data_IF_200159369628
#
_entry.id   IF_200159369628
#
_cell.length_a   1.000
_cell.length_b   1.000
_cell.length_c   1.000
_cell.angle_alpha   90.00
_cell.angle_beta   90.00
_cell.angle_gamma   90.00
#
_symmetry.space_group_name_H-M   'P 1'
#
loop_
_entity.id
_entity.type
_entity.pdbx_description
1 polymer ?
#
# COMPACT_ATOMS: atom_id res chain seq x y z
N UNK A 1 69.06 -40.72 -47.29
CA UNK A 1 67.83 -41.83 -47.05
C UNK A 1 67.50 -41.58 -45.76
N UNK A 2 66.28 -41.84 -45.41
CA UNK A 2 65.05 -42.01 -44.39
C UNK A 2 66.18 -41.78 -42.85
N UNK A 3 65.52 -40.68 -41.88
CA UNK A 3 64.23 -40.51 -40.99
C UNK A 3 63.92 -39.52 -40.71
N UNK A 4 63.02 -39.17 -40.56
CA UNK A 4 62.20 -38.30 -39.87
C UNK A 4 62.09 -37.31 -38.56
N UNK A 5 61.76 -36.00 -38.52
CA UNK A 5 61.63 -35.67 -36.94
C UNK A 5 60.21 -35.23 -36.96
N UNK A 6 60.30 -34.93 -35.42
CA UNK A 6 58.80 -35.11 -34.69
C UNK A 6 58.12 -34.33 -34.95
N UNK A 7 56.88 -34.71 -35.17
CA UNK A 7 55.20 -34.09 -34.99
C UNK A 7 55.04 -33.47 -34.03
N UNK A 8 55.46 -31.91 -33.87
CA UNK A 8 54.20 -31.32 -32.69
C UNK A 8 53.44 -31.07 -33.65
N UNK A 9 51.93 -31.42 -32.45
CA UNK A 9 50.57 -31.52 -33.17
C UNK A 9 50.17 -30.46 -31.94
N UNK A 10 49.96 -29.16 -32.34
CA UNK A 10 49.82 -27.78 -32.02
C UNK A 10 47.96 -27.99 -31.98
N UNK A 11 47.16 -28.29 -30.65
CA UNK A 11 46.22 -28.59 -30.76
C UNK A 11 45.24 -26.76 -30.46
N UNK A 12 45.14 -26.15 -31.44
CA UNK A 12 44.61 -25.00 -31.52
C UNK A 12 42.81 -25.10 -31.17
N UNK A 13 43.03 -24.98 -29.79
CA UNK A 13 41.22 -24.84 -29.55
C UNK A 13 41.03 -23.86 -29.59
N UNK A 14 39.85 -23.65 -30.17
CA UNK A 14 39.09 -22.45 -30.30
C UNK A 14 38.19 -22.07 -29.46
N UNK A 15 38.59 -21.75 -28.19
CA UNK A 15 37.42 -21.24 -27.41
C UNK A 15 36.87 -20.17 -27.25
N UNK A 16 35.72 -20.43 -27.88
CA UNK A 16 34.63 -19.60 -28.19
C UNK A 16 34.20 -19.34 -26.75
N UNK A 17 34.56 -18.23 -26.30
CA UNK A 17 33.83 -17.53 -25.27
C UNK A 17 32.75 -16.56 -25.38
N UNK A 18 31.58 -17.49 -25.49
CA UNK A 18 30.12 -16.48 -25.45
C UNK A 18 30.59 -15.72 -24.23
N UNK A 19 30.54 -14.40 -24.26
CA UNK A 19 30.50 -13.59 -23.11
C UNK A 19 29.19 -13.12 -23.50
N UNK A 20 28.63 -13.92 -21.48
CA UNK A 20 27.33 -13.28 -21.53
C UNK A 20 27.73 -11.41 -21.06
N UNK A 21 27.38 -10.60 -21.91
CA UNK A 21 26.56 -9.32 -21.73
C UNK A 21 25.61 -8.94 -20.68
N UNK A 22 26.15 -8.89 -19.25
CA UNK A 22 25.38 -9.15 -18.18
C UNK A 22 25.96 -7.18 -18.25
N UNK A 23 24.54 -7.00 -18.55
CA UNK A 23 24.25 -5.55 -18.57
C UNK A 23 24.51 -5.13 -16.94
N UNK A 24 25.11 -5.11 -16.04
CA UNK A 24 25.17 -4.60 -14.84
C UNK A 24 24.55 -3.24 -15.14
N UNK A 25 23.48 -3.28 -14.95
CA UNK A 25 22.88 -1.90 -14.13
C UNK A 25 23.28 -1.56 -12.76
N UNK A 26 24.80 -0.84 -12.25
CA UNK A 26 24.89 -0.87 -11.24
C UNK A 26 24.68 0.92 -11.11
N UNK A 27 23.28 0.51 -10.64
CA UNK A 27 22.83 2.30 -10.23
C UNK A 27 23.76 2.31 -9.27
N UNK A 28 24.67 3.33 -9.23
CA UNK A 28 25.34 3.89 -8.31
C UNK A 28 25.45 5.39 -8.23
N UNK A 29 24.14 6.13 -8.01
CA UNK A 29 23.99 7.93 -7.61
C UNK A 29 24.97 7.76 -6.66
N UNK A 30 25.87 8.39 -7.02
CA UNK A 30 26.67 9.21 -5.39
C UNK A 30 26.09 10.67 -5.36
N UNK A 31 26.20 10.90 -4.05
CA UNK A 31 26.32 12.48 -3.79
C UNK A 31 25.03 12.67 -3.12
N UNK A 32 24.32 12.77 -2.01
CA UNK A 32 23.80 13.59 -1.23
C UNK A 32 23.28 12.64 0.48
N UNK A 33 24.27 12.86 1.17
CA UNK A 33 24.27 12.14 2.48
C UNK A 33 22.89 12.23 3.24
N UNK A 34 22.20 11.02 3.42
CA UNK A 34 21.37 10.80 4.45
C UNK A 34 21.59 9.59 4.84
N UNK A 35 21.82 8.76 5.29
CA UNK A 35 21.52 7.38 5.90
C UNK A 35 21.52 5.91 4.87
N UNK A 36 22.20 5.63 4.46
CA UNK A 36 22.93 4.25 4.28
C UNK A 36 22.66 3.28 5.78
N UNK A 37 21.23 2.89 5.52
CA UNK A 37 20.34 1.79 6.21
C UNK A 37 20.57 0.58 5.42
N UNK A 38 21.18 -0.37 5.81
CA UNK A 38 21.71 -1.66 5.40
C UNK A 38 20.24 -2.09 5.17
N UNK A 39 20.43 -2.86 3.82
CA UNK A 39 19.12 -3.64 3.18
C UNK A 39 18.44 -4.61 3.84
N UNK A 40 17.63 -3.68 5.16
CA UNK A 40 16.22 -4.83 5.72
C UNK A 40 14.99 -3.93 5.26
N UNK A 41 14.23 -5.08 4.23
CA UNK A 41 12.97 -4.77 3.48
C UNK A 41 11.70 -4.29 4.65
N UNK A 42 12.02 -3.03 5.44
CA UNK A 42 10.73 -2.82 5.45
C UNK A 42 10.95 -0.87 5.42
N UNK A 43 9.89 -0.78 4.74
CA UNK A 43 9.19 0.45 4.17
C UNK A 43 8.02 0.83 4.97
N UNK A 44 8.46 1.64 6.01
CA UNK A 44 7.25 2.54 7.22
C UNK A 44 7.51 1.50 7.90
N UNK A 45 5.78 1.11 8.63
CA UNK A 45 5.96 0.55 9.79
C UNK A 45 5.89 -0.62 10.21
N UNK A 46 6.40 -1.40 9.57
CA UNK A 46 6.80 -2.49 9.17
C UNK A 46 8.01 -2.99 8.67
N UNK A 47 8.61 -4.41 8.79
CA UNK A 47 9.83 -5.07 8.51
C UNK A 47 9.60 -6.10 8.27
N UNK A 48 9.91 -6.72 6.92
CA UNK A 48 10.10 -7.97 6.28
C UNK A 48 11.40 -8.09 6.41
N UNK A 49 12.21 -9.31 7.13
CA UNK A 49 13.08 -10.22 7.30
C UNK A 49 12.89 -11.24 5.84
N UNK A 50 14.40 -11.53 6.44
CA UNK A 50 14.79 -12.37 4.87
C UNK A 50 13.54 -14.42 4.68
N UNK A 51 13.18 -14.42 5.55
CA UNK A 51 12.57 -15.55 5.51
C UNK A 51 10.72 -14.71 5.02
N UNK A 52 10.69 -13.62 5.01
CA UNK A 52 9.34 -12.90 4.82
C UNK A 52 8.48 -12.76 6.32
N UNK A 53 9.24 -12.79 7.43
CA UNK A 53 8.22 -12.21 8.53
C UNK A 53 7.87 -11.08 9.02
N UNK A 54 6.86 -10.80 9.18
CA UNK A 54 5.92 -9.12 8.72
C UNK A 54 6.15 -9.31 10.40
N UNK A 55 6.92 -8.15 10.93
CA UNK A 55 7.29 -7.44 12.15
C UNK A 55 6.44 -5.61 12.77
N UNK A 56 6.40 -5.21 13.20
CA UNK A 56 6.58 -4.06 13.86
C UNK A 56 7.89 -3.49 13.76
N UNK A 57 8.00 -2.49 12.59
CA UNK A 57 9.48 -1.62 12.13
C UNK A 57 9.36 -0.79 13.88
N UNK A 58 11.07 -0.47 14.50
CA UNK A 58 11.06 -0.11 15.45
C UNK A 58 12.08 0.64 15.16
N UNK A 59 11.78 2.13 14.60
CA UNK A 59 12.74 3.25 14.24
C UNK A 59 12.57 4.28 15.62
N UNK A 60 13.86 4.82 15.62
CA UNK A 60 14.05 5.53 17.15
C UNK A 60 13.03 7.14 16.84
N UNK A 61 12.01 7.35 17.78
CA UNK A 61 11.45 8.25 17.81
C UNK A 61 12.06 9.73 17.99
N UNK A 62 12.10 10.59 17.02
CA UNK A 62 12.68 11.81 17.16
C UNK A 62 11.24 12.96 17.81
N UNK A 63 11.80 13.53 18.46
CA UNK A 63 10.89 14.77 19.16
C UNK A 63 10.59 15.81 17.89
N UNK A 64 9.23 15.61 17.84
CA UNK A 64 8.18 16.56 16.56
C UNK A 64 8.96 17.88 16.02
N UNK A 65 9.46 18.26 16.80
CA UNK A 65 10.50 19.94 16.16
C UNK A 65 11.32 19.48 15.37
N UNK A 66 12.44 18.19 16.04
CA UNK A 66 13.53 17.81 15.13
C UNK A 66 13.30 17.19 13.83
N UNK A 67 12.28 15.95 14.19
CA UNK A 67 11.61 15.51 12.76
C UNK A 67 11.25 16.93 11.55
N UNK A 68 10.55 18.03 12.20
CA UNK A 68 9.83 19.02 11.19
C UNK A 68 11.08 19.67 10.57
N UNK A 69 12.45 19.67 11.31
CA UNK A 69 13.48 20.88 10.82
C UNK A 69 14.39 19.71 10.14
N UNK A 70 14.08 18.12 10.37
CA UNK A 70 14.96 17.52 9.04
C UNK A 70 13.60 16.85 7.72
N UNK A 71 12.82 17.12 7.93
CA UNK A 71 11.85 17.30 7.30
C UNK A 71 12.31 18.33 5.81
N UNK A 72 12.37 19.93 6.62
CA UNK A 72 12.26 21.17 5.62
C UNK A 72 13.69 21.56 5.44
N UNK A 73 14.53 21.05 6.08
CA UNK A 73 15.87 21.04 5.42
C UNK A 73 16.09 20.03 4.17
N UNK A 74 16.04 18.78 4.43
CA UNK A 74 15.75 18.15 3.35
C UNK A 74 15.19 18.29 2.24
N UNK A 75 13.59 18.63 2.42
CA UNK A 75 13.02 19.36 0.74
C UNK A 75 13.66 20.55 0.24
N UNK A 76 14.04 21.23 1.34
CA UNK A 76 14.79 22.45 0.60
C UNK A 76 16.26 22.00 -0.05
N UNK A 77 16.76 20.98 0.19
CA UNK A 77 17.71 20.38 -0.53
C UNK A 77 17.65 19.61 -1.58
N UNK A 78 16.59 18.82 -1.54
CA UNK A 78 16.18 17.90 -2.79
C UNK A 78 15.37 18.55 -3.73
N UNK A 79 14.39 19.52 -3.89
CA UNK A 79 13.37 19.72 -4.38
C UNK A 79 13.56 21.48 -5.13
N UNK A 80 13.43 21.49 -6.35
CA UNK A 80 13.06 22.71 -6.44
C UNK A 80 11.82 24.00 -5.90
N UNK A 81 12.07 24.68 -5.66
CA UNK A 81 11.81 25.83 -4.92
C UNK A 81 10.16 26.03 -4.95
N UNK A 82 9.30 26.01 -6.70
CA UNK A 82 8.74 25.95 -6.66
C UNK A 82 7.65 24.53 -6.45
N UNK A 83 8.08 23.26 -6.79
CA UNK A 83 7.40 22.04 -5.88
C UNK A 83 7.27 22.22 -4.08
N UNK A 84 8.00 23.01 -3.68
CA UNK A 84 8.87 22.89 -2.54
C UNK A 84 7.46 24.05 -1.56
N UNK A 85 6.33 23.96 -2.43
CA UNK A 85 5.58 25.21 -1.82
C UNK A 85 4.06 23.78 -1.92
N UNK A 86 3.10 24.50 -0.78
CA UNK A 86 1.83 23.64 -0.88
C UNK A 86 0.95 24.22 -2.03
N UNK A 87 0.60 23.49 -2.68
CA UNK A 87 -0.71 23.58 -3.30
C UNK A 87 -2.27 22.74 -3.07
N UNK A 88 -3.62 23.57 -3.32
CA UNK A 88 -4.44 22.63 -3.01
C UNK A 88 -4.86 21.98 -4.13
N UNK A 89 -4.24 22.20 -5.42
CA UNK A 89 -4.60 21.53 -6.45
C UNK A 89 -3.67 21.38 -7.59
N UNK A 90 -2.76 20.07 -7.45
CA UNK A 90 -1.22 20.35 -8.09
C UNK A 90 -2.13 19.31 -9.21
N UNK A 91 -1.34 19.20 -10.66
CA UNK A 91 -1.76 18.63 -11.86
C UNK A 91 -0.77 18.26 -12.41
N UNK A 92 -0.72 16.65 -12.75
CA UNK A 92 0.00 16.15 -13.15
C UNK A 92 -0.14 15.54 -14.63
N UNK A 93 0.29 15.68 -15.42
CA UNK A 93 0.41 14.67 -16.71
C UNK A 93 1.06 13.99 -16.91
N UNK A 94 0.08 12.95 -17.18
CA UNK A 94 0.67 11.74 -17.37
C UNK A 94 1.64 10.89 -18.52
N UNK A 95 1.03 11.83 -19.73
CA UNK A 95 1.72 11.69 -20.88
C UNK A 95 3.03 12.48 -20.59
N UNK A 96 3.08 13.92 -20.12
CA UNK A 96 4.32 14.53 -20.09
C UNK A 96 5.64 13.98 -19.15
N UNK A 97 5.02 13.32 -17.78
CA UNK A 97 5.80 12.69 -17.17
C UNK A 97 5.98 11.49 -17.74
N UNK A 98 5.66 10.75 -18.67
CA UNK A 98 6.27 9.75 -19.03
C UNK A 98 6.85 10.15 -20.60
N UNK A 99 7.12 11.24 -21.13
CA UNK A 99 7.91 11.69 -21.94
C UNK A 99 8.94 12.09 -21.22
N UNK A 100 9.01 12.69 -19.95
CA UNK A 100 10.64 12.91 -19.48
C UNK A 100 10.80 12.08 -18.85
N UNK A 101 10.49 10.72 -18.07
CA UNK A 101 10.92 9.52 -17.86
C UNK A 101 12.03 8.54 -18.93
N UNK A 102 11.08 8.88 -20.02
CA UNK A 102 11.92 8.28 -21.64
C UNK A 102 12.91 9.29 -21.75
N UNK A 103 12.84 10.42 -21.89
CA UNK A 103 14.16 11.36 -21.83
C UNK A 103 15.22 11.46 -21.27
N UNK A 104 15.27 10.78 -19.53
CA UNK A 104 16.06 10.48 -18.43
C UNK A 104 16.36 9.48 -19.09
N UNK A 105 15.68 8.19 -19.28
CA UNK A 105 16.46 6.85 -19.30
C UNK A 105 16.94 6.80 -20.91
N UNK A 106 16.94 7.52 -21.43
CA UNK A 106 17.53 7.37 -23.22
C UNK A 106 19.20 8.38 -22.67
N UNK A 107 18.50 9.65 -22.10
CA UNK A 107 19.92 10.11 -21.26
C UNK A 107 20.64 9.46 -20.11
N UNK A 108 20.56 8.71 -19.87
CA UNK A 108 21.38 7.29 -18.74
C UNK A 108 20.96 8.39 -17.22
N UNK A 109 20.10 9.41 -17.24
CA UNK A 109 20.05 10.11 -16.15
C UNK A 109 18.87 9.09 -14.82
N UNK A 110 19.48 9.38 -14.00
CA UNK A 110 18.73 8.98 -12.78
C UNK A 110 17.17 9.65 -12.36
N UNK A 111 15.93 9.10 -12.27
CA UNK A 111 15.18 9.61 -11.96
C UNK A 111 15.04 10.75 -10.87
N UNK A 112 14.41 11.86 -10.68
CA UNK A 112 14.50 12.83 -9.89
C UNK A 112 13.64 12.33 -8.93
N UNK A 113 13.89 12.96 -7.56
CA UNK A 113 13.00 12.59 -6.44
C UNK A 113 11.35 13.02 -6.65
N UNK A 114 11.30 14.33 -7.73
CA UNK A 114 10.10 14.97 -8.43
C UNK A 114 9.33 13.90 -8.72
N UNK A 115 9.70 13.53 -9.83
CA UNK A 115 9.45 11.94 -11.03
C UNK A 115 8.95 10.86 -10.12
N UNK A 116 9.57 10.61 -8.76
CA UNK A 116 9.49 9.76 -8.26
C UNK A 116 8.25 9.57 -7.08
N UNK A 117 8.69 11.16 -6.77
CA UNK A 117 7.21 11.25 -5.76
C UNK A 117 5.63 12.16 -6.59
N UNK A 118 5.68 11.98 -8.17
CA UNK A 118 4.80 12.44 -8.59
C UNK A 118 4.52 13.73 -8.33
N UNK A 119 5.66 14.67 -8.10
CA UNK A 119 5.69 16.25 -8.03
C UNK A 119 5.25 16.43 -6.35
N UNK A 120 4.66 15.71 -5.54
CA UNK A 120 4.58 16.17 -4.05
C UNK A 120 3.20 15.74 -3.95
N UNK A 121 2.21 15.26 -4.94
CA UNK A 121 0.78 14.89 -4.91
C UNK A 121 0.54 13.70 -3.51
N UNK A 122 -0.57 14.36 -2.80
CA UNK A 122 -0.47 13.93 -1.59
C UNK A 122 -1.72 13.02 -1.36
N UNK A 123 -3.35 13.07 -2.54
CA UNK A 123 -4.00 12.46 -2.62
C UNK A 123 -4.53 12.58 -4.53
N UNK A 124 -5.75 12.03 -4.73
CA UNK A 124 -6.21 12.18 -6.27
C UNK A 124 -7.43 12.73 -5.55
N UNK A 125 -8.05 13.68 -5.88
CA UNK A 125 -9.08 14.63 -5.90
C UNK A 125 -10.14 14.36 -7.35
N UNK A 126 -9.25 14.24 -8.09
CA UNK A 126 -9.42 14.33 -9.91
C UNK A 126 -8.79 13.83 -10.45
N UNK A 127 -9.43 13.02 -11.49
CA UNK A 127 -8.92 12.60 -12.93
C UNK A 127 -9.75 13.43 -14.17
N UNK A 128 -8.41 13.59 -15.29
CA UNK A 128 -9.07 14.12 -16.06
C UNK A 128 -8.77 13.69 -17.52
N UNK A 129 -8.84 13.59 -18.51
CA UNK A 129 -8.79 12.90 -20.09
C UNK A 129 -9.10 14.23 -20.48
N UNK A 130 -7.94 14.28 -21.26
CA UNK A 130 -7.55 15.33 -22.36
C UNK A 130 -8.66 15.36 -23.40
N UNK A 131 -8.99 16.93 -24.21
CA UNK A 131 -10.36 16.68 -24.95
C UNK A 131 -9.73 15.98 -26.38
N UNK A 132 -8.40 15.96 -26.34
CA UNK A 132 -8.36 15.40 -27.91
C UNK A 132 -7.71 14.20 -27.17
N UNK A 133 -7.62 12.81 -26.63
CA UNK A 133 -7.71 12.18 -25.72
C UNK A 133 -6.03 11.52 -25.69
N UNK A 134 -5.39 12.32 -25.83
CA UNK A 134 -4.02 12.08 -25.77
C UNK A 134 -3.35 12.51 -24.65
N UNK A 135 -3.77 12.86 -23.44
CA UNK A 135 -3.56 13.02 -22.05
C UNK A 135 -4.38 12.88 -20.94
N UNK A 136 -3.83 12.03 -19.61
CA UNK A 136 -4.35 11.80 -18.38
C UNK A 136 -3.44 12.74 -17.18
N UNK A 137 -4.40 13.48 -16.73
CA UNK A 137 -4.01 14.59 -15.45
C UNK A 137 -4.53 13.98 -14.63
N UNK A 138 -3.70 13.55 -13.61
CA UNK A 138 -4.23 13.25 -12.19
C UNK A 138 -3.86 14.92 -11.48
N UNK A 139 -4.76 15.12 -10.52
CA UNK A 139 -4.90 16.19 -9.70
C UNK A 139 -5.42 16.30 -7.96
N UNK A 140 -4.84 16.36 -7.58
CA UNK A 140 -4.87 16.80 -6.05
C UNK A 140 -4.25 18.25 -5.22
N UNK A 141 -4.60 17.78 -3.91
CA UNK A 141 -3.75 18.36 -2.74
C UNK A 141 -2.22 17.71 -2.64
N UNK A 142 -0.94 19.04 -3.09
CA UNK A 142 0.57 18.71 -2.95
C UNK A 142 1.56 19.68 -2.02
N UNK A 143 2.53 19.30 -2.28
CA UNK A 143 3.39 20.28 -1.22
C UNK A 143 4.66 19.51 -1.79
N UNK A 144 5.93 19.98 -0.91
CA UNK A 144 7.10 19.71 -0.63
C UNK A 144 6.87 18.31 0.28
N UNK A 145 8.07 17.28 0.18
CA UNK A 145 8.31 16.30 0.84
C UNK A 145 9.42 15.65 1.09
N UNK A 146 9.53 14.90 2.10
CA UNK A 146 10.59 14.04 2.15
C UNK A 146 10.72 12.94 2.64
N UNK A 147 11.51 12.26 2.96
CA UNK A 147 11.58 10.78 3.70
C UNK A 147 11.97 11.00 5.35
N UNK A 148 10.68 10.24 5.65
CA UNK A 148 11.14 9.78 7.39
C UNK A 148 12.13 8.64 7.53
N UNK A 149 12.27 8.55 9.20
CA UNK A 149 13.35 7.41 9.26
C UNK A 149 13.18 6.44 8.85
N UNK A 150 11.66 5.86 8.39
CA UNK A 150 11.65 4.61 8.42
C UNK A 150 11.53 4.75 6.51
N UNK A 151 11.61 5.76 6.11
CA UNK A 151 12.01 5.39 4.88
C UNK A 151 10.82 6.23 3.79
N UNK A 152 9.99 5.92 4.53
CA UNK A 152 8.73 6.95 4.07
C UNK A 152 8.72 7.84 3.48
N UNK A 153 8.31 8.55 2.13
CA UNK A 153 8.24 9.59 1.59
C UNK A 153 6.81 10.85 2.35
N UNK A 154 7.02 11.73 2.55
CA UNK A 154 5.80 12.05 3.03
C UNK A 154 6.04 13.90 3.08
N UNK A 155 4.41 14.30 2.80
CA UNK A 155 4.28 15.80 2.73
C UNK A 155 4.89 16.45 4.25
N UNK A 156 5.92 17.89 3.83
CA UNK A 156 6.16 18.37 4.50
C UNK A 156 5.08 19.28 6.02
N UNK A 157 4.01 19.36 5.27
CA UNK A 157 3.08 19.90 6.27
C UNK A 157 1.76 19.38 6.83
N UNK A 158 1.44 18.12 5.97
CA UNK A 158 0.28 17.27 6.21
C UNK A 158 1.17 16.08 7.03
N UNK A 159 2.06 15.80 6.74
CA UNK A 159 3.03 14.25 7.07
C UNK A 159 2.13 13.01 6.12
N UNK A 160 1.26 13.42 5.23
CA UNK A 160 0.58 12.24 4.85
C UNK A 160 1.58 11.63 3.40
N UNK A 161 1.62 10.84 3.77
CA UNK A 161 2.33 9.92 2.44
C UNK A 161 1.69 10.45 0.82
N UNK A 162 3.32 10.92 0.09
CA UNK A 162 2.98 11.42 -1.55
C UNK A 162 2.66 9.72 -2.37
N UNK A 163 1.85 10.07 -3.12
CA UNK A 163 2.07 9.36 -4.57
C UNK A 163 3.44 9.24 -5.21
N UNK A 164 3.77 7.77 -5.08
CA UNK A 164 5.16 7.63 -5.51
C UNK A 164 4.99 6.44 -7.49
N UNK A 165 5.75 6.87 -8.08
CA UNK A 165 5.73 6.53 -9.77
C UNK A 165 5.81 4.77 -9.64
N UNK A 166 6.20 4.48 -8.35
CA UNK A 166 6.41 2.67 -8.16
C UNK A 166 5.00 2.34 -8.34
N UNK A 167 3.71 2.89 -6.92
CA UNK A 167 2.84 1.95 -7.01
C UNK A 167 2.03 2.72 -8.26
N UNK A 168 2.40 3.67 -9.12
CA UNK A 168 1.74 3.94 -10.18
C UNK A 168 1.68 3.29 -11.31
N UNK A 169 3.13 2.80 -11.38
CA UNK A 169 3.39 1.73 -12.44
C UNK A 169 2.67 -0.01 -12.37
N UNK A 170 2.93 -0.12 -10.82
CA UNK A 170 1.95 -1.30 -10.60
C UNK A 170 0.23 -0.86 -10.62
N UNK A 171 -0.11 -0.16 -10.66
CA UNK A 171 -1.52 -0.15 -10.58
C UNK A 171 -1.52 0.13 -12.61
N UNK A 172 -0.91 0.70 -13.03
CA UNK A 172 -0.80 0.70 -14.63
C UNK A 172 -0.80 -0.65 -15.18
N UNK A 173 0.08 -1.39 -14.55
CA UNK A 173 0.95 -2.72 -15.09
C UNK A 173 -0.18 -3.80 -14.70
N UNK A 174 -1.03 -3.60 -13.64
CA UNK A 174 -2.30 -5.08 -13.37
C UNK A 174 -3.74 -5.20 -13.67
N UNK A 175 -3.84 -3.50 -13.96
CA UNK A 175 -5.79 -3.11 -13.98
C UNK A 175 -6.21 -4.05 -14.78
N UNK A 176 -5.54 -4.03 -16.23
CA UNK A 176 -5.90 -4.81 -17.47
C UNK A 176 -6.11 -6.52 -17.20
N UNK A 177 -5.58 -7.19 -16.10
CA UNK A 177 -5.45 -8.69 -15.74
C UNK A 177 -5.79 -9.16 -14.74
N UNK A 178 -5.87 -8.09 -13.71
CA UNK A 178 -6.41 -8.42 -12.26
C UNK A 178 -7.81 -7.71 -11.93
N UNK A 179 -8.75 -8.47 -11.21
CA UNK A 179 -10.05 -7.68 -10.86
C UNK A 179 -9.98 -7.04 -9.13
N UNK A 180 -9.37 -7.67 -8.50
CA UNK A 180 -9.48 -7.99 -7.54
C UNK A 180 -8.08 -7.75 -6.62
N UNK A 181 -7.41 -6.35 -5.85
CA UNK A 181 -6.75 -6.37 -5.36
C UNK A 181 -6.28 -6.34 -3.74
N UNK A 182 -5.59 -6.74 -3.27
CA UNK A 182 -5.22 -6.87 -2.00
C UNK A 182 -4.34 -7.58 -0.86
N UNK A 183 -4.14 -7.78 0.38
CA UNK A 183 -3.64 -9.23 0.92
C UNK A 183 -4.80 -9.52 2.04
N UNK A 184 -4.58 -10.83 2.86
CA UNK A 184 -5.26 -11.66 3.58
C UNK A 184 -4.33 -11.87 4.98
N UNK A 185 -4.50 -12.29 5.80
CA UNK A 185 -3.73 -12.65 6.96
C UNK A 185 -4.86 -14.16 7.51
N UNK A 186 -4.01 -14.89 7.22
CA UNK A 186 -5.19 -16.32 7.41
C UNK A 186 -4.12 -16.87 8.71
N UNK A 187 -4.65 -17.69 9.63
CA UNK A 187 -3.99 -18.67 10.63
C UNK A 187 -4.04 -20.01 9.82
N UNK A 188 -3.38 -20.96 10.09
CA UNK A 188 -3.18 -22.12 9.23
C UNK A 188 -4.15 -23.23 9.84
N UNK A 189 -4.95 -23.77 9.26
CA UNK A 189 -6.09 -24.26 9.56
C UNK A 189 -5.96 -25.41 11.29
N UNK A 190 -4.78 -26.51 10.88
CA UNK A 190 -4.27 -27.17 11.46
C UNK A 190 -3.83 -26.73 13.19
N UNK A 191 -3.81 -25.46 13.00
CA UNK A 191 -3.34 -25.00 14.76
C UNK A 191 -4.63 -23.98 14.56
N UNK A 192 -5.76 -23.20 13.99
CA UNK A 192 -6.85 -23.16 14.61
C UNK A 192 -7.65 -24.60 15.03
N UNK A 193 -7.84 -25.56 14.44
CA UNK A 193 -8.62 -26.90 15.37
C UNK A 193 -7.41 -27.38 16.62
N UNK A 194 -6.13 -26.86 16.48
CA UNK A 194 -5.80 -27.44 17.90
C UNK A 194 -5.84 -26.18 18.64
N UNK A 195 -6.12 -25.34 18.53
CA UNK A 195 -7.16 -24.08 19.25
C UNK A 195 -8.25 -23.86 19.70
N UNK A 196 -8.97 -24.93 18.83
CA UNK A 196 -10.39 -25.25 19.16
C UNK A 196 -10.57 -26.35 20.20
N UNK A 197 -9.56 -27.21 20.21
CA UNK A 197 -9.67 -28.39 21.06
C UNK A 197 -9.35 -28.04 22.57
N UNK A 198 -8.44 -26.93 22.32
CA UNK A 198 -7.14 -26.37 23.58
C UNK A 198 -8.86 -25.36 24.60
N UNK A 199 -9.88 -24.68 23.33
CA UNK A 199 -10.84 -23.63 24.26
C UNK A 199 -12.09 -24.43 25.01
N UNK A 200 -11.69 -26.42 24.04
CA UNK A 200 -13.24 -26.95 24.24
C UNK A 200 -12.82 -27.56 25.86
N UNK A 201 -11.32 -27.68 25.95
CA UNK A 201 -10.84 -29.11 27.25
C UNK A 201 -10.93 -27.01 28.67
N UNK A 202 -10.28 -26.67 28.65
CA UNK A 202 -10.16 -25.34 29.32
C UNK A 202 -11.60 -24.79 29.95
N UNK A 203 -12.33 -25.70 30.57
CA UNK A 203 -13.05 -25.22 31.21
C UNK A 203 -13.38 -23.72 32.72
N UNK A 204 -13.15 -22.79 32.21
CA UNK A 204 -13.11 -21.89 33.33
C UNK A 204 -11.66 -21.17 34.01
N UNK A 205 -11.11 -20.62 33.64
CA UNK A 205 -10.17 -19.65 34.56
C UNK A 205 -10.86 -19.46 35.52
N UNK A 206 -10.46 -19.58 36.92
CA UNK A 206 -10.62 -19.57 37.78
C UNK A 206 -9.62 -18.09 38.68
N UNK A 207 -8.60 -17.54 37.99
CA UNK A 207 -7.77 -16.63 38.34
C UNK A 207 -7.41 -16.02 37.13
N UNK A 208 -6.51 -14.39 36.98
CA UNK A 208 -6.48 -14.08 36.35
C UNK A 208 -4.94 -14.41 35.68
N UNK A 209 -4.26 -15.62 36.74
CA UNK A 209 -2.88 -15.98 36.30
C UNK A 209 -3.04 -17.01 35.31
N UNK A 210 -4.46 -17.86 35.71
CA UNK A 210 -4.96 -19.07 34.79
C UNK A 210 -5.32 -18.24 33.46
N UNK A 211 -5.86 -17.29 33.18
CA UNK A 211 -6.56 -16.72 32.06
C UNK A 211 -5.35 -16.47 31.54
N UNK A 212 -4.15 -15.90 32.05
CA UNK A 212 -3.28 -15.38 31.40
C UNK A 212 -1.98 -16.32 31.20
N UNK A 213 -2.08 -17.84 31.64
CA UNK A 213 -1.26 -19.00 30.86
C UNK A 213 -1.90 -19.59 29.88
N UNK A 214 -3.45 -19.52 29.75
CA UNK A 214 -4.03 -20.11 29.14
C UNK A 214 -3.98 -19.27 27.60
N UNK A 215 -3.51 -18.51 27.92
CA UNK A 215 -3.27 -17.20 26.80
C UNK A 215 -2.00 -17.05 26.17
N UNK A 216 -0.67 -17.51 26.56
CA UNK A 216 0.04 -17.76 26.29
C UNK A 216 0.31 -19.14 25.35
N UNK A 217 -0.29 -20.25 25.90
CA UNK A 217 -0.17 -21.58 25.31
C UNK A 217 -1.56 -21.42 24.16
N UNK A 218 -2.12 -20.65 23.87
CA UNK A 218 -3.06 -20.15 22.65
C UNK A 218 -2.37 -19.51 22.09
N UNK A 219 -1.72 -18.37 22.50
CA UNK A 219 -1.02 -17.79 21.28
C UNK A 219 -0.01 -18.75 20.42
N UNK A 220 1.10 -19.48 21.84
CA UNK A 220 1.79 -19.84 21.16
C UNK A 220 1.42 -21.69 20.15
N UNK A 221 0.12 -22.30 19.90
CA UNK A 221 -0.19 -23.07 19.45
C UNK A 221 -1.04 -22.34 18.22
N UNK A 222 -1.34 -20.72 17.85
CA UNK A 222 -1.78 -20.08 17.04
C UNK A 222 -0.60 -19.62 16.23
N UNK A 223 0.26 -19.55 16.90
CA UNK A 223 2.07 -19.38 16.13
C UNK A 223 1.95 -18.36 15.10
N UNK A 224 2.29 -18.10 13.83
CA UNK A 224 2.77 -17.72 12.55
C UNK A 224 1.22 -17.53 12.08
N UNK A 225 0.87 -16.86 11.45
CA UNK A 225 -0.07 -16.47 10.63
C UNK A 225 0.19 -16.40 8.76
N UNK A 226 -0.41 -16.59 8.26
CA UNK A 226 -0.44 -16.94 6.58
C UNK A 226 -0.25 -15.75 6.08
N UNK A 227 0.33 -14.91 5.36
CA UNK A 227 0.34 -13.67 4.96
C UNK A 227 0.13 -13.80 3.02
N UNK A 228 -1.25 -13.36 2.72
CA UNK A 228 -1.16 -13.53 0.77
C UNK A 228 -1.03 -11.94 0.07
N UNK A 229 -0.62 -11.47 -0.54
CA UNK A 229 -0.88 -11.12 -1.50
C UNK A 229 -1.54 -11.31 -2.82
N UNK A 230 -2.28 -10.40 -3.28
CA UNK A 230 -3.11 -11.15 -4.72
C UNK A 230 -3.43 -9.90 -5.50
N UNK A 231 -3.43 -9.82 -6.88
CA UNK A 231 -3.34 -8.58 -7.88
C UNK A 231 -2.29 -7.57 -8.17
N UNK A 232 -1.12 -7.80 -7.52
CA UNK A 232 -0.05 -6.90 -7.28
C UNK A 232 1.05 -7.90 -7.15
N UNK A 233 2.22 -7.52 -7.72
CA UNK A 233 3.55 -8.38 -7.67
C UNK A 233 3.50 -8.21 -6.13
N UNK A 234 4.39 -9.65 -5.74
CA UNK A 234 4.47 -9.28 -4.44
C UNK A 234 5.69 -8.70 -3.71
N UNK A 235 6.84 -8.32 -4.13
CA UNK A 235 7.54 -7.79 -4.11
C UNK A 235 7.64 -6.21 -4.27
N UNK A 236 6.21 -6.09 -4.81
CA UNK A 236 6.16 -4.12 -5.03
C UNK A 236 5.81 -3.48 -3.70
N UNK A 237 6.69 -1.80 -3.82
CA UNK A 237 6.31 -1.48 -2.66
C UNK A 237 4.55 -1.34 -2.77
N UNK A 238 3.41 -1.48 -3.23
CA UNK A 238 2.09 -1.63 -3.08
C UNK A 238 1.80 -3.16 -2.44
N UNK A 239 2.09 -3.84 -2.25
CA UNK A 239 2.14 -4.91 -1.37
C UNK A 239 2.64 -5.06 -0.16
N UNK A 240 3.53 -4.55 -0.13
CA UNK A 240 4.20 -3.80 1.44
C UNK A 240 3.00 -3.46 1.83
N UNK A 241 2.68 -1.76 1.40
CA UNK A 241 1.76 -0.98 1.73
C UNK A 241 0.93 -1.44 2.01
N UNK A 242 -0.02 -2.56 1.63
CA UNK A 242 -1.49 -3.58 1.48
C UNK A 242 -1.03 -3.79 2.89
N UNK A 243 -0.18 -4.99 3.15
CA UNK A 243 0.13 -5.60 4.19
C UNK A 243 0.35 -5.16 5.50
N UNK A 244 1.41 -3.54 5.20
CA UNK A 244 1.21 -2.70 6.34
C UNK A 244 -0.02 -2.45 6.73
N UNK A 245 -1.00 -1.84 5.88
CA UNK A 245 -1.99 -1.56 6.48
C UNK A 245 -3.17 -2.18 6.75
N UNK A 246 -3.20 -3.64 6.96
CA UNK A 246 -3.97 -4.80 7.76
C UNK A 246 -3.05 -4.82 8.69
N UNK A 247 -2.14 -4.54 8.77
CA UNK A 247 -1.27 -5.14 10.28
C UNK A 247 -1.78 -3.81 11.25
N UNK A 248 -1.41 -2.68 10.44
CA UNK A 248 -2.27 -1.35 11.58
C UNK A 248 -3.79 -1.69 11.59
N UNK A 249 -4.46 -2.52 10.70
CA UNK A 249 -5.98 -2.28 11.00
C UNK A 249 -5.99 -3.31 12.79
N UNK A 250 -5.41 -4.97 12.64
CA UNK A 250 -5.29 -5.44 13.93
C UNK A 250 -4.76 -4.67 15.06
N UNK A 251 -3.49 -3.65 14.54
CA UNK A 251 -3.08 -3.27 15.96
C UNK A 251 -4.07 -2.31 16.58
N UNK A 252 -4.83 -1.80 15.95
CA UNK A 252 -5.69 -0.99 16.54
C UNK A 252 -6.62 -1.56 16.70
N UNK A 253 -7.35 -2.80 16.08
CA UNK A 253 -8.40 -3.45 16.67
C UNK A 253 -8.09 -4.16 17.87
N UNK A 254 -6.74 -4.52 18.44
CA UNK A 254 -6.40 -5.10 19.70
C UNK A 254 -6.20 -3.76 20.63
N UNK A 255 -5.62 -2.74 20.08
CA UNK A 255 -5.25 -1.72 20.97
C UNK A 255 -3.66 -1.87 21.53
N UNK A 256 -3.19 -2.77 20.58
CA UNK A 256 -1.58 -2.49 20.21
C UNK A 256 -1.02 -1.53 19.96
N UNK A 257 -1.88 -0.71 19.44
CA UNK A 257 -1.97 0.93 18.97
C UNK A 257 -2.51 1.75 19.49
N UNK A 258 -2.43 2.98 20.05
CA UNK A 258 -3.59 4.13 20.17
C UNK A 258 -3.17 5.09 18.91
N UNK A 259 -3.95 5.19 18.38
CA UNK A 259 -3.47 6.53 17.69
C UNK A 259 -4.26 7.79 18.17
N UNK A 260 -4.66 8.00 19.60
CA UNK A 260 -4.75 9.18 20.22
C UNK A 260 -6.10 10.10 19.50
N UNK A 261 -6.84 9.09 18.58
CA UNK A 261 -8.06 9.52 18.25
C UNK A 261 -8.86 9.90 18.85
N UNK A 262 -9.45 11.20 19.12
CA UNK A 262 -10.90 11.75 19.85
C UNK A 262 -12.04 10.45 19.82
N UNK A 263 -12.38 10.18 20.63
CA UNK A 263 -13.44 8.64 20.14
C UNK A 263 -13.26 7.05 19.78
N UNK A 264 -11.76 7.56 19.26
CA UNK A 264 -11.18 5.89 18.94
C UNK A 264 -11.50 5.40 19.90
N UNK A 265 -12.07 3.43 19.85
CA UNK A 265 -11.68 2.94 21.30
C UNK A 265 -11.46 1.46 20.49
N UNK A 266 -10.17 0.98 20.44
CA UNK A 266 -10.18 -0.76 20.30
C UNK A 266 -11.49 -1.47 20.57
N UNK A 267 -11.06 -2.64 19.48
CA UNK A 267 -12.77 -3.30 19.27
C UNK A 267 -12.51 -4.28 21.20
N UNK A 268 -11.31 -4.66 21.11
CA UNK A 268 -11.25 -5.30 23.07
C UNK A 268 -11.39 -4.39 24.10
N UNK A 269 -12.00 -3.06 24.02
CA UNK A 269 -12.12 -2.17 24.92
C UNK A 269 -13.57 -2.08 25.12
N UNK A 270 -13.89 -2.43 23.54
CA UNK A 270 -15.79 -2.25 23.51
C UNK A 270 -15.82 -3.62 23.90
N UNK A 271 -15.70 -5.04 24.01
CA UNK A 271 -15.88 -6.04 24.21
C UNK A 271 -16.47 -6.53 25.62
N UNK A 272 -17.97 -7.10 25.37
CA UNK A 272 -18.74 -7.72 26.76
C UNK A 272 -18.70 -9.41 26.95
N UNK A 273 -18.82 -9.84 28.06
CA UNK A 273 -18.33 -11.35 28.61
C UNK A 273 -19.19 -11.65 27.77
N UNK A 274 -18.69 -12.62 27.22
CA UNK A 274 -19.68 -13.86 26.13
C UNK A 274 -19.82 -13.35 24.28
N UNK A 275 -18.63 -13.12 23.91
CA UNK A 275 -18.79 -12.46 22.50
C UNK A 275 -17.30 -14.07 22.21
N UNK A 276 -17.89 -14.25 21.06
CA UNK A 276 -17.16 -14.99 20.42
C UNK A 276 -15.88 -14.71 19.65
N UNK A 277 -14.69 -15.66 19.61
CA UNK A 277 -13.53 -15.89 19.77
C UNK A 277 -13.27 -14.94 18.60
N UNK A 278 -13.35 -15.75 17.20
CA UNK A 278 -12.69 -15.48 15.90
C UNK A 278 -13.59 -14.36 14.73
N UNK A 279 -13.15 -13.16 14.59
CA UNK A 279 -13.72 -11.95 14.03
C UNK A 279 -13.16 -11.51 12.62
N UNK A 280 -13.55 -10.83 11.44
CA UNK A 280 -13.12 -10.91 11.03
C UNK A 280 -13.40 -9.08 10.48
N UNK A 281 -12.16 -8.42 10.11
CA UNK A 281 -12.45 -6.39 9.81
C UNK A 281 -11.52 -6.69 8.87
N UNK A 282 -11.59 -5.92 7.39
CA UNK A 282 -11.22 -5.97 6.08
C UNK A 282 -11.44 -4.20 5.34
N UNK A 283 -10.43 -3.84 4.96
CA UNK A 283 -10.25 -2.56 4.45
C UNK A 283 -11.03 -2.85 2.79
N UNK A 284 -11.72 -1.50 2.83
CA UNK A 284 -12.57 -2.04 1.38
C UNK A 284 -13.04 -0.27 0.98
N UNK A 285 -12.45 0.14 -0.33
CA UNK A 285 -13.22 1.45 -1.29
C UNK A 285 -14.45 1.71 -0.54
N UNK A 286 -14.64 2.77 -0.07
CA UNK A 286 -15.77 4.06 0.24
C UNK A 286 -15.36 5.31 -0.42
N UNK A 287 -16.14 5.36 -1.42
CA UNK A 287 -16.55 7.01 -1.77
C UNK A 287 -17.59 7.61 -1.18
N UNK A 288 -17.70 9.07 -1.03
CA UNK A 288 -18.93 9.69 -0.70
C UNK A 288 -19.81 9.78 -2.18
N UNK A 289 -18.92 10.20 -3.25
CA UNK A 289 -19.28 10.09 -4.47
C UNK A 289 -17.94 10.27 -5.23
N UNK A 290 -18.31 9.06 -6.35
CA UNK A 290 -17.20 9.61 -7.46
C UNK A 290 -17.67 10.51 -8.86
N UNK A 291 -18.35 11.39 -8.87
CA UNK A 291 -18.49 11.88 -9.98
C UNK A 291 -17.80 12.06 -11.38
N UNK A 292 -18.80 11.95 -12.47
CA UNK A 292 -17.80 12.42 -13.77
C UNK A 292 -19.18 13.50 -14.96
N UNK A 293 -18.39 13.91 -15.50
CA UNK A 293 -18.92 14.71 -16.40
C UNK A 293 -19.48 13.93 -17.67
N UNK A 294 -20.85 14.57 -18.68
CA UNK A 294 -21.79 13.71 -19.56
C UNK A 294 -20.17 13.03 -20.42
N UNK A 295 -19.08 13.24 -20.63
CA UNK A 295 -18.68 13.11 -22.02
C UNK A 295 -17.90 12.12 -20.96
N UNK A 296 -17.52 11.89 -19.94
CA UNK A 296 -16.65 10.78 -19.03
C UNK A 296 -15.48 11.21 -19.65
N UNK A 297 -14.94 12.35 -19.57
CA UNK A 297 -13.48 13.15 -19.10
C UNK A 297 -13.10 13.74 -18.35
N UNK A 298 -13.71 13.75 -16.95
CA UNK A 298 -13.86 14.37 -16.10
C UNK A 298 -14.23 13.63 -14.84
N UNK A 299 -13.35 13.36 -13.88
CA UNK A 299 -13.87 12.17 -12.41
C UNK A 299 -13.28 13.18 -11.55
N UNK A 300 -14.35 13.09 -10.41
CA UNK A 300 -13.86 14.11 -9.19
C UNK A 300 -14.57 13.06 -8.25
N UNK A 301 -13.71 12.62 -6.73
CA UNK A 301 -13.54 12.05 -6.04
C UNK A 301 -13.91 12.45 -4.54
N UNK A 302 -14.65 11.91 -3.72
CA UNK A 302 -14.95 12.32 -2.83
C UNK A 302 -15.03 11.37 -1.60
N UNK A 303 -14.89 11.75 -0.36
CA UNK A 303 -14.94 10.96 0.87
C UNK A 303 -13.85 10.59 1.16
N UNK A 304 -13.41 9.53 2.36
CA UNK A 304 -12.61 8.94 2.83
C UNK A 304 -11.92 8.07 2.48
N UNK A 305 -12.07 7.24 1.17
CA UNK A 305 -11.99 6.98 -0.05
C UNK A 305 -11.64 5.23 0.69
N UNK A 306 -11.90 5.01 1.71
CA UNK A 306 -12.09 3.54 2.49
C UNK A 306 -12.74 3.79 3.60
N UNK A 307 -13.45 2.07 4.25
CA UNK A 307 -14.15 1.84 5.08
C UNK A 307 -13.28 0.61 5.70
N UNK A 308 -13.95 -0.04 6.97
CA UNK A 308 -13.84 -1.05 7.33
C UNK A 308 -14.87 -1.91 7.28
N UNK A 309 -15.18 -2.98 6.61
CA UNK A 309 -15.96 -4.28 6.77
C UNK A 309 -15.65 -5.01 7.33
N UNK A 310 -16.93 -5.55 8.27
CA UNK A 310 -16.69 -7.11 9.22
C UNK A 310 -17.80 -7.96 8.91
N UNK A 311 -17.18 -9.15 9.15
CA UNK A 311 -17.88 -10.47 9.02
C UNK A 311 -17.75 -11.27 10.24
N UNK A 312 -18.74 -11.99 10.54
CA UNK A 312 -18.60 -13.03 11.51
C UNK A 312 -17.98 -14.57 10.95
N UNK A 313 -17.24 -14.92 11.41
CA UNK A 313 -16.54 -16.41 11.02
C UNK A 313 -16.68 -17.25 12.18
N UNK A 314 -17.54 -19.32 11.58
CA UNK A 314 -17.64 -19.73 12.46
C UNK A 314 -16.38 -20.81 12.00
N UNK A 315 -15.32 -21.42 13.00
CA UNK A 315 -14.21 -22.42 12.37
C UNK A 315 -14.91 -24.02 12.59
N UNK A 316 -14.81 -24.57 12.03
CA UNK A 316 -15.16 -26.22 12.56
C UNK A 316 -14.34 -26.76 12.89
N UNK A 317 -14.54 -28.24 13.34
CA UNK A 317 -13.74 -28.71 13.96
C UNK A 317 -11.96 -29.25 13.26
N UNK A 318 -11.96 -28.93 12.29
CA UNK A 318 -11.24 -29.25 11.57
C UNK A 318 -10.12 -28.19 11.09
N UNK A 319 -10.74 -26.69 11.45
CA UNK A 319 -10.10 -25.87 11.18
C UNK A 319 -10.50 -24.82 9.79
N UNK A 320 -11.30 -25.26 9.41
CA UNK A 320 -11.89 -24.56 7.95
C UNK A 320 -13.00 -23.03 8.55
N UNK A 321 -12.79 -22.29 8.16
CA UNK A 321 -13.79 -20.79 8.26
C UNK A 321 -14.52 -20.92 7.75
N UNK A 322 -16.22 -20.60 7.97
CA UNK A 322 -16.92 -20.18 7.11
C UNK A 322 -17.84 -18.97 8.00
N UNK A 323 -18.43 -18.16 6.74
CA UNK A 323 -18.92 -17.24 7.39
C UNK A 323 -20.43 -17.57 8.06
N UNK A 324 -20.62 -16.68 9.18
CA UNK A 324 -21.52 -16.94 10.15
C UNK A 324 -22.83 -16.84 9.35
N UNK A 325 -23.76 -17.03 9.62
CA UNK A 325 -25.46 -16.85 9.56
C UNK A 325 -25.35 -15.12 9.26
N UNK A 326 -25.24 -14.56 10.36
CA UNK A 326 -25.23 -13.50 10.77
C UNK A 326 -23.91 -12.38 11.25
N UNK A 327 -23.61 -11.16 11.28
CA UNK A 327 -22.46 -10.07 11.92
C UNK A 327 -23.27 -9.75 13.36
N UNK A 328 -22.17 -9.88 14.43
CA UNK A 328 -23.05 -9.56 15.69
C UNK A 328 -23.05 -8.04 15.76
N UNK A 329 -23.71 -7.64 16.24
CA UNK A 329 -24.07 -5.71 16.09
C UNK A 329 -22.86 -4.86 17.04
N UNK A 330 -21.94 -5.76 17.53
CA UNK A 330 -20.63 -4.83 18.53
C UNK A 330 -19.51 -5.00 17.28
N UNK A 331 -19.48 -6.27 16.32
CA UNK A 331 -18.45 -5.85 15.35
C UNK A 331 -19.08 -4.76 13.87
N UNK A 332 -20.12 -4.56 13.83
CA UNK A 332 -20.90 -3.70 12.97
C UNK A 332 -20.54 -2.47 13.64
N UNK A 333 -21.00 -2.07 15.00
CA UNK A 333 -20.39 -0.79 15.92
C UNK A 333 -19.00 -0.60 15.24
N UNK A 334 -17.96 -1.77 15.83
CA UNK A 334 -16.65 -0.75 15.52
C UNK A 334 -15.91 -0.88 14.06
N UNK A 335 -16.40 -1.38 13.38
CA UNK A 335 -16.56 -0.85 11.90
C UNK A 335 -16.85 0.13 11.38
N UNK A 336 -18.18 0.36 11.67
CA UNK A 336 -18.80 1.86 11.83
C UNK A 336 -18.33 2.90 12.44
N UNK A 337 -18.10 2.77 13.58
CA UNK A 337 -16.70 3.95 14.52
C UNK A 337 -15.37 3.80 13.98
N UNK A 338 -14.69 2.72 12.91
CA UNK A 338 -13.75 3.06 12.44
C UNK A 338 -13.62 3.75 11.15
N UNK A 339 -14.61 3.47 10.54
CA UNK A 339 -15.32 3.96 9.17
C UNK A 339 -14.95 5.25 9.19
N UNK A 340 -16.27 6.28 10.37
CA UNK A 340 -16.13 7.45 10.51
C UNK A 340 -14.87 8.30 11.28
N UNK A 341 -13.99 7.24 11.66
CA UNK A 341 -12.41 7.71 12.26
C UNK A 341 -11.52 7.60 10.88
N UNK A 342 -12.10 7.30 9.64
CA UNK A 342 -10.47 7.26 8.35
C UNK A 342 -9.73 8.23 8.53
N UNK A 343 -10.48 9.63 8.35
CA UNK A 343 -10.13 10.95 7.94
C UNK A 343 -9.45 11.40 9.71
N UNK A 344 -9.50 11.34 10.88
CA UNK A 344 -8.33 11.50 11.57
C UNK A 344 -7.43 10.31 11.82
N UNK A 345 -7.74 9.19 11.83
CA UNK A 345 -6.83 7.87 11.62
C UNK A 345 -5.90 8.05 10.68
N UNK A 346 -6.08 8.71 9.55
CA UNK A 346 -4.86 8.71 8.20
C UNK A 346 -3.95 9.99 8.25
N UNK A 347 -4.60 10.96 9.49
CA UNK A 347 -3.58 11.77 10.39
C UNK A 347 -2.79 11.69 10.74
N UNK A 348 -2.87 10.23 11.73
CA UNK A 348 -1.96 9.92 12.69
C UNK A 348 -1.21 8.65 12.41
N UNK A 349 -1.86 7.39 11.34
CA UNK A 349 -1.60 5.99 10.89
C UNK A 349 -1.25 6.46 9.25
N UNK A 350 0.26 7.06 9.02
CA UNK A 350 0.40 7.01 7.47
C UNK A 350 0.22 5.49 6.88
N UNK A 351 0.01 4.26 7.55
CA UNK A 351 -0.65 3.59 6.60
C UNK A 351 -2.13 3.36 5.92
N UNK A 352 -2.71 3.78 6.94
CA UNK A 352 -4.01 3.81 6.22
C UNK A 352 -4.38 5.16 5.08
N UNK A 353 -3.66 6.37 5.29
CA UNK A 353 -3.30 7.61 4.09
C UNK A 353 -2.40 6.74 2.95
N UNK A 354 -1.19 5.67 3.04
CA UNK A 354 -0.89 4.77 2.20
C UNK A 354 -1.57 4.38 1.31
N UNK A 355 -2.77 3.75 2.18
CA UNK A 355 -3.83 2.51 1.69
C UNK A 355 -4.69 3.44 0.80
N UNK A 356 -5.34 4.62 1.32
CA UNK A 356 -5.52 5.83 0.56
C UNK A 356 -5.43 5.79 -0.90
N UNK A 357 -3.97 6.03 -1.04
CA UNK A 357 -3.64 6.40 -2.28
C UNK A 357 -3.73 5.02 -3.46
N UNK A 358 -3.22 4.08 -2.73
CA UNK A 358 -3.42 3.01 -3.60
C UNK A 358 -4.59 2.70 -4.21
N UNK A 359 -5.14 2.81 -3.10
CA UNK A 359 -7.20 2.80 -4.01
C UNK A 359 -7.17 3.76 -5.05
N UNK A 360 -6.79 4.75 -4.81
CA UNK A 360 -7.11 6.12 -5.66
C UNK A 360 -6.29 5.77 -7.17
N UNK A 361 -5.00 5.54 -6.91
CA UNK A 361 -4.41 4.84 -8.39
C UNK A 361 -5.05 3.36 -8.96
N UNK A 362 -5.35 2.40 -8.18
CA UNK A 362 -6.19 1.62 -8.89
C UNK A 362 -7.28 2.21 -9.46
N UNK A 363 -8.18 3.02 -8.85
CA UNK A 363 -9.58 3.44 -9.12
C UNK A 363 -8.68 4.39 -10.60
N UNK A 364 -7.81 5.19 -10.50
CA UNK A 364 -7.14 5.82 -11.70
C UNK A 364 -7.01 4.70 -12.99
N UNK A 365 -6.24 3.98 -12.70
CA UNK A 365 -6.12 2.72 -13.82
C UNK A 365 -7.58 2.10 -14.29
N UNK A 366 -8.54 1.77 -13.66
CA UNK A 366 -9.91 1.49 -14.32
C UNK A 366 -10.22 2.65 -14.97
N UNK A 367 -10.54 3.87 -14.84
CA UNK A 367 -10.87 4.72 -15.40
C UNK A 367 -10.38 4.94 -16.42
N UNK A 368 -8.96 4.77 -16.59
CA UNK A 368 -7.87 4.56 -18.06
C UNK A 368 -8.40 3.44 -18.69
N UNK A 369 -8.33 2.31 -18.28
CA UNK A 369 -9.23 1.36 -18.87
C UNK A 369 -10.21 1.27 -19.59
N UNK A 370 -11.57 1.88 -18.98
CA UNK A 370 -12.78 2.02 -18.83
C UNK A 370 -13.02 2.88 -20.57
N UNK A 371 -12.12 4.32 -20.32
CA UNK A 371 -11.81 5.52 -21.25
C UNK A 371 -11.00 4.79 -22.35
N UNK A 372 -10.53 3.77 -22.38
CA UNK A 372 -9.84 3.29 -23.69
C UNK A 372 -10.63 2.09 -24.35
N UNK A 373 -11.26 1.54 -23.68
CA UNK A 373 -12.89 0.57 -24.14
C UNK A 373 -13.62 1.49 -24.57
N UNK A 374 -14.21 2.96 -23.95
CA UNK A 374 -15.07 3.64 -25.11
C UNK A 374 -14.43 4.83 -25.97
N UNK A 375 -13.08 4.65 -26.78
CA UNK A 375 -12.11 5.27 -27.32
C UNK A 375 -12.12 6.83 -27.07
N UNK A 376 -12.57 7.29 -25.70
CA UNK A 376 -12.01 8.66 -25.27
C UNK A 376 -10.36 8.44 -25.10
N UNK A 377 -10.11 7.90 -24.46
CA UNK A 377 -8.42 7.70 -24.55
C UNK A 377 -7.89 7.10 -25.38
N UNK A 378 -7.07 7.99 -26.33
CA UNK A 378 -6.25 7.64 -27.38
C UNK A 378 -4.71 7.12 -27.02
N UNK A 379 -3.97 7.86 -25.93
CA UNK A 379 -2.73 7.81 -25.20
C UNK A 379 -2.45 6.39 -24.80
N UNK A 380 -0.95 6.25 -25.55
CA UNK A 380 -0.43 4.89 -25.29
C UNK A 380 0.83 5.28 -24.41
N UNK A 381 1.17 4.96 -23.54
CA UNK A 381 2.18 5.13 -22.80
C UNK A 381 3.68 4.77 -23.32
N UNK A 382 5.12 5.42 -23.58
CA UNK A 382 6.34 4.88 -23.98
C UNK A 382 6.91 3.89 -23.42
N UNK A 383 7.13 4.21 -21.77
CA UNK A 383 7.85 3.70 -20.71
C UNK A 383 6.92 3.07 -19.77
N UNK A 384 6.21 3.87 -19.30
CA UNK A 384 5.07 3.17 -17.86
C UNK A 384 4.41 2.09 -18.18
N UNK A 385 4.35 1.69 -19.30
CA UNK A 385 3.87 0.19 -19.79
C UNK A 385 4.67 -0.95 -19.81
N UNK A 386 6.31 -0.23 -19.94
CA UNK A 386 7.38 -1.22 -19.95
C UNK A 386 8.34 -1.64 -19.08
N UNK A 387 8.08 -2.91 -18.30
CA UNK A 387 8.40 -3.32 -17.25
C UNK A 387 9.94 -3.40 -17.36
N UNK A 388 10.56 -3.26 -18.25
CA UNK A 388 11.76 -3.89 -19.13
C UNK A 388 12.45 -2.51 -19.14
N UNK A 389 12.01 -1.93 -19.63
CA UNK A 389 12.71 -0.40 -19.79
C UNK A 389 12.79 0.60 -17.98
N UNK A 390 11.90 -0.11 -17.24
CA UNK A 390 11.58 0.87 -16.31
C UNK A 390 11.12 -0.05 -15.24
N UNK A 391 11.79 -0.27 -14.44
CA UNK A 391 11.67 -1.37 -13.48
C UNK A 391 10.72 -0.68 -12.34
N UNK A 392 10.09 -1.69 -11.56
CA UNK A 392 10.20 -0.92 -9.90
C UNK A 392 11.03 -1.40 -8.88
N UNK A 393 10.54 -0.78 -7.98
CA UNK A 393 11.31 -1.24 -6.52
C UNK A 393 11.43 -2.29 -6.48
N UNK A 394 12.31 -3.28 -5.93
CA UNK A 394 11.68 -5.02 -5.08
C UNK A 394 11.85 -4.72 -3.15
N UNK A 395 10.76 -5.21 -2.42
CA UNK A 395 11.25 -5.14 -1.46
C UNK A 395 10.97 -7.29 -0.71
N UNK A 396 11.38 -6.97 0.48
CA UNK A 396 11.00 -8.57 1.07
C UNK A 396 9.29 -9.20 0.81
N UNK A 397 9.49 -10.31 0.22
CA UNK A 397 7.76 -10.44 0.14
C UNK A 397 7.04 -11.18 1.71
N UNK A 398 6.06 -10.29 2.10
CA UNK A 398 5.47 -10.89 3.04
C UNK A 398 4.80 -12.33 2.75
N UNK A 399 4.96 -13.36 3.67
CA UNK A 399 4.75 -14.72 3.93
C UNK A 399 3.80 -15.30 5.33
N UNK A 400 4.53 -14.70 6.39
CA UNK A 400 3.47 -14.69 7.77
C UNK A 400 3.94 -13.44 8.88
N UNK A 401 3.48 -13.55 10.07
CA UNK A 401 3.56 -12.54 10.66
C UNK A 401 3.13 -13.30 12.32
N UNK A 402 3.57 -12.49 13.06
CA UNK A 402 3.01 -13.22 14.79
C UNK A 402 1.54 -13.04 14.52
N UNK A 403 1.00 -14.14 15.19
CA UNK A 403 0.00 -14.21 15.73
C UNK A 403 -0.84 -12.80 16.64
N UNK A 404 -1.49 -11.75 16.15
CA UNK A 404 -1.88 -10.46 16.83
C UNK A 404 -3.01 -11.12 17.81
N UNK A 405 -2.78 -12.22 18.63
CA UNK A 405 -3.88 -12.47 19.96
C UNK A 405 -4.03 -11.78 20.85
N UNK A 406 -4.97 -10.97 21.45
CA UNK A 406 -5.34 -11.21 22.94
C UNK A 406 -6.35 -11.64 24.12
N UNK A 407 -6.10 -11.96 25.30
CA UNK A 407 -7.47 -12.00 25.87
C UNK A 407 -7.33 -10.97 26.87
N UNK A 408 -8.69 -10.92 27.26
CA UNK A 408 -9.38 -10.14 28.35
C UNK A 408 -9.83 -10.93 29.20
N UNK A 409 -9.80 -10.82 30.73
CA UNK A 409 -10.92 -11.09 31.24
C UNK A 409 -12.18 -10.04 31.10
N UNK A 410 -13.27 -10.68 30.84
CA UNK A 410 -14.91 -9.95 31.05
C UNK A 410 -15.18 -10.69 31.84
N UNK A 411 -15.42 -9.98 33.28
CA UNK A 411 -16.60 -10.32 34.25
C UNK A 411 -15.65 -11.70 34.77
N UNK A 412 -16.43 -13.01 34.79
CA UNK A 412 -15.23 -14.38 35.30
C UNK A 412 -15.07 -15.16 34.17
N UNK A 413 -14.76 -14.39 33.00
CA UNK A 413 -14.61 -15.48 32.00
C UNK A 413 -13.54 -14.82 30.74
N UNK A 414 -13.20 -15.67 30.43
CA UNK A 414 -11.64 -14.88 29.16
C UNK A 414 -12.01 -15.85 27.88
N UNK A 415 -11.93 -14.23 27.15
CA UNK A 415 -12.33 -13.64 25.57
C UNK A 415 -11.28 -14.19 24.88
N UNK A 416 -11.11 -14.20 23.62
CA UNK A 416 -10.11 -14.41 23.24
C UNK A 416 -10.11 -13.76 21.77
N UNK A 417 -9.23 -12.78 21.17
CA UNK A 417 -9.65 -12.13 19.89
C UNK A 417 -8.72 -12.43 19.46
N UNK A 418 -9.05 -13.08 18.42
CA UNK A 418 -8.55 -13.76 17.17
C UNK A 418 -9.14 -13.01 16.03
N UNK A 419 -8.35 -11.87 15.23
CA UNK A 419 -8.46 -10.96 14.22
C UNK A 419 -8.11 -11.31 13.32
N UNK A 420 -8.93 -11.91 12.09
CA UNK A 420 -8.79 -12.32 10.74
C UNK A 420 -9.29 -10.63 9.46
N UNK A 421 -8.42 -10.88 8.49
CA UNK A 421 -9.15 -9.53 7.85
C UNK A 421 -7.93 -9.37 6.67
N UNK A 422 -7.55 -8.36 5.92
CA UNK A 422 -7.21 -8.14 5.16
C UNK A 422 -7.39 -6.48 4.39
N UNK A 423 -6.93 -6.80 3.22
CA UNK A 423 -7.43 -5.23 2.07
C UNK A 423 -8.28 -5.69 1.33
N UNK A 424 -9.47 -5.64 0.32
CA UNK A 424 -9.86 -6.34 -0.76
C UNK A 424 -10.47 -4.76 -1.43
N UNK A 425 -9.75 -4.70 -2.48
CA UNK A 425 -9.93 -3.20 -3.48
C UNK A 425 -10.84 -4.05 -5.14
N UNK A 426 -11.79 -3.92 -5.46
CA UNK A 426 -11.77 -3.98 -6.94
C UNK A 426 -12.33 -2.93 -7.18
N UNK A 427 -11.60 -2.33 -8.27
CA UNK A 427 -11.38 -0.73 -9.01
C UNK A 427 -13.08 -0.89 -9.67
N UNK A 428 -13.13 -1.83 -10.56
CA UNK A 428 -14.38 -1.89 -11.70
C UNK A 428 -15.44 -1.49 -11.08
N UNK A 429 -15.67 -2.25 -10.04
CA UNK A 429 -16.85 -2.37 -9.08
C UNK A 429 -17.05 -1.11 -8.75
N UNK A 430 -16.22 -0.46 -7.90
CA UNK A 430 -16.74 0.79 -7.13
C UNK A 430 -16.64 2.31 -8.76
N UNK A 431 -15.95 2.13 -9.81
CA UNK A 431 -16.10 2.91 -11.56
C UNK A 431 -17.80 3.16 -11.90
N UNK A 432 -18.44 1.36 -11.17
CA UNK A 432 -19.85 1.20 -11.77
C UNK A 432 -20.71 2.38 -11.13
N UNK A 433 -20.60 2.32 -9.98
CA UNK A 433 -21.21 3.30 -9.56
C UNK A 433 -21.12 4.80 -9.32
N UNK A 434 -20.22 5.02 -10.08
CA UNK A 434 -19.63 6.60 -10.56
C UNK A 434 -21.50 7.12 -11.16
N UNK A 435 -21.52 8.44 -10.44
CA UNK A 435 -22.79 9.20 -10.33
C UNK A 435 -22.16 10.63 -11.51
N UNK A 436 -23.49 11.43 -12.39
CA UNK A 436 -23.47 12.09 -13.28
C UNK A 436 -22.83 13.35 -12.10
N UNK A 437 -22.11 14.46 -12.47
CA UNK A 437 -21.69 15.55 -11.66
C UNK A 437 -23.15 15.98 -11.50
N UNK A 438 -22.87 16.99 -10.51
CA UNK A 438 -24.07 17.97 -9.74
C UNK A 438 -23.77 19.36 -11.38
N UNK A 439 -24.85 19.69 -11.42
CA UNK A 439 -24.73 21.17 -12.25
C UNK A 439 -23.68 22.13 -11.68
N UNK A 440 -23.74 21.96 -10.56
CA UNK A 440 -23.05 23.40 -9.51
C UNK A 440 -21.46 23.19 -9.83
N UNK A 441 -21.11 21.74 -9.88
CA UNK A 441 -19.77 21.42 -10.19
C UNK A 441 -19.03 21.29 -11.68
N UNK A 442 -18.73 21.77 -12.47
CA UNK A 442 -18.35 21.99 -13.81
C UNK A 442 -16.77 21.46 -13.59
N UNK A 443 -17.02 20.00 -13.97
CA UNK A 443 -15.81 19.20 -14.18
C UNK A 443 -15.17 19.53 -15.19
N UNK A 444 -14.81 20.72 -15.31
CA UNK A 444 -14.04 21.21 -16.93
C UNK A 444 -11.84 21.03 -17.02
N UNK A 445 -11.73 20.36 -17.99
CA UNK A 445 -10.39 20.09 -18.02
C UNK A 445 -9.54 21.34 -17.26
N UNK A 446 -8.47 21.75 -16.34
CA UNK A 446 -7.67 22.90 -16.22
C UNK A 446 -6.79 23.31 -17.50
N UNK A 447 -7.24 24.78 -17.46
CA UNK A 447 -6.09 25.25 -18.67
C UNK A 447 -4.52 25.03 -17.86
N UNK A 448 -3.91 24.59 -19.21
CA UNK A 448 -2.06 24.72 -18.80
C UNK A 448 -1.64 26.17 -19.28
N UNK A 449 -0.86 26.87 -18.61
CA UNK A 449 -0.38 27.95 -19.43
C UNK A 449 0.96 27.53 -20.33
N UNK A 450 0.80 28.32 -21.26
CA UNK A 450 1.35 27.75 -22.14
C UNK A 450 3.03 28.39 -21.77
N UNK A 451 3.37 29.00 -20.79
CA UNK A 451 4.28 29.16 -20.21
C UNK A 451 4.85 27.94 -19.19
N UNK A 452 4.00 27.04 -18.82
CA UNK A 452 4.74 26.06 -18.09
C UNK A 452 5.03 24.37 -18.87
N UNK A 453 6.19 24.28 -19.57
CA UNK A 453 6.38 23.33 -20.12
C UNK A 453 6.51 22.03 -19.04
N UNK A 454 6.73 22.26 -17.64
CA UNK A 454 6.94 21.08 -16.84
C UNK A 454 5.46 19.91 -17.10
N UNK A 455 6.10 18.91 -16.89
CA UNK A 455 4.72 17.61 -16.86
C UNK A 455 3.68 17.91 -15.67
N UNK A 456 4.23 18.83 -14.58
CA UNK A 456 3.07 19.10 -13.50
C UNK A 456 2.95 20.91 -13.32
N UNK A 457 2.04 20.97 -12.65
CA UNK A 457 1.21 22.85 -12.68
C UNK A 457 0.64 22.79 -11.10
N UNK A 458 0.16 23.95 -10.90
CA UNK A 458 -0.34 24.49 -9.76
C UNK A 458 -1.50 25.04 -10.45
#
# INVERSE_FOLDING_TARGET
>A
MYRTPLACVVSITLILAVVPCVALGQNTGGGGGGGAGNGNGGVGGIRIDASGLVEKSVTAALNPRELQKRLENSAATSLPTDLNHASTLRKVSLRDLDAEIDRLLQAGQPLPDAVLNLAGVTRIDFIFIADDGRDVIIAGPAEGFASLPDGRVVGINSHRPVLCLDDLLVALRTADTQATFGCSFDPEPGRLAKTQQLLGQNTTATSAADAQRGFQQIGGVLGHWNVTVFGVPESSHMAVALVEADYALKRLTTGDENPQVRGFKSYLSMMRPNADSLRRWWFSPRYDAIETNAQQTAWHLTGPRLQVSAQDEIVDANGNRQDAPSTHVSLEKYAQQFTEKIPDLAEKVAAIAQLQNMVDLLVTAAVLERSRTQRSLVWKPIVLNDGQRLTVQEFGIPKETPSIVKVRMAGSRTVLGLIAGGVSVTPRRILADAKPASEAAALELPVRSDQNPSWWWD
#
